data_IF_515275561665
#
_entry.id   IF_515275561665
#
_cell.length_a   1.000
_cell.length_b   1.000
_cell.length_c   1.000
_cell.angle_alpha   90.00
_cell.angle_beta   90.00
_cell.angle_gamma   90.00
#
_symmetry.space_group_name_H-M   'P 1'
#
loop_
_entity.id
_entity.type
_entity.pdbx_description
1 polymer ?
#
# COMPACT_ATOMS: atom_id res chain seq x y z
N UNK A 1 -7.58 -26.55 17.89
CA UNK A 1 -8.83 -25.83 18.06
C UNK A 1 -9.27 -25.46 16.66
N UNK A 2 -10.34 -25.68 16.12
CA UNK A 2 -10.59 -24.80 14.25
C UNK A 2 -11.67 -24.33 14.85
N UNK A 3 -11.59 -23.14 14.38
CA UNK A 3 -12.47 -22.09 14.37
C UNK A 3 -13.39 -21.62 13.20
N UNK A 4 -14.64 -21.91 13.31
CA UNK A 4 -15.62 -21.63 12.47
C UNK A 4 -15.47 -19.74 12.00
N UNK A 5 -15.00 -19.74 10.69
CA UNK A 5 -15.66 -18.20 10.50
C UNK A 5 -16.70 -17.63 10.14
N UNK A 6 -17.80 -18.58 10.05
CA UNK A 6 -19.47 -18.23 9.69
C UNK A 6 -19.89 -18.07 11.65
N UNK A 7 -19.68 -18.46 12.07
CA UNK A 7 -19.39 -18.14 13.83
C UNK A 7 -19.45 -16.69 14.55
N UNK A 8 -20.45 -16.03 15.03
CA UNK A 8 -19.86 -15.24 15.76
C UNK A 8 -19.04 -15.40 17.20
N UNK A 9 -20.04 -16.38 18.03
CA UNK A 9 -19.06 -17.26 19.15
C UNK A 9 -18.19 -17.37 19.10
N UNK A 10 -17.96 -18.22 17.49
CA UNK A 10 -16.60 -18.77 17.66
C UNK A 10 -15.02 -17.79 17.21
N UNK A 11 -15.47 -16.67 16.62
CA UNK A 11 -15.02 -15.74 16.04
C UNK A 11 -14.45 -14.76 17.08
N UNK A 12 -15.87 -14.56 18.32
CA UNK A 12 -15.72 -13.77 19.68
C UNK A 12 -14.61 -14.35 20.99
N UNK A 13 -14.77 -15.98 20.77
CA UNK A 13 -13.74 -16.42 21.31
C UNK A 13 -12.44 -16.44 21.54
N UNK A 14 -12.01 -16.44 19.40
CA UNK A 14 -10.65 -16.30 18.97
C UNK A 14 -10.53 -14.84 19.67
N UNK A 15 -11.27 -14.03 19.26
CA UNK A 15 -10.59 -12.42 19.28
C UNK A 15 -10.39 -12.13 21.24
N UNK A 16 -11.14 -12.79 22.13
CA UNK A 16 -11.15 -12.84 23.39
C UNK A 16 -9.98 -13.16 23.41
N UNK A 17 -9.11 -14.56 23.09
CA UNK A 17 -8.50 -15.17 23.79
C UNK A 17 -7.30 -14.32 23.16
N UNK A 18 -7.03 -13.98 21.82
CA UNK A 18 -5.82 -12.86 21.51
C UNK A 18 -5.57 -11.72 22.23
N UNK A 19 -6.85 -11.25 22.78
CA UNK A 19 -7.07 -9.80 23.72
C UNK A 19 -6.19 -10.01 25.23
N UNK A 20 -7.00 -10.96 25.64
CA UNK A 20 -6.26 -11.68 26.99
C UNK A 20 -4.94 -11.80 26.85
N UNK A 21 -4.29 -12.78 25.58
CA UNK A 21 -2.24 -12.83 25.69
C UNK A 21 -1.90 -11.32 25.56
N UNK A 22 -2.76 -10.29 24.38
CA UNK A 22 -2.37 -8.52 24.46
C UNK A 22 -2.21 -8.03 25.93
N UNK A 23 -3.18 -7.81 26.71
CA UNK A 23 -3.18 -7.27 27.97
C UNK A 23 -1.90 -8.21 29.04
N UNK A 24 -2.20 -9.54 28.79
CA UNK A 24 -0.46 -9.99 29.36
C UNK A 24 0.81 -9.67 29.21
N UNK A 25 0.94 -9.38 27.19
CA UNK A 25 1.62 -9.13 26.91
C UNK A 25 2.53 -7.43 27.55
N UNK A 26 1.47 -6.68 27.54
CA UNK A 26 1.18 -5.58 28.13
C UNK A 26 1.69 -5.32 29.44
N UNK A 27 1.13 -6.29 30.26
CA UNK A 27 1.79 -6.29 31.42
C UNK A 27 3.31 -6.98 31.98
N UNK A 28 3.52 -7.65 30.45
CA UNK A 28 5.17 -8.21 31.25
C UNK A 28 6.10 -7.15 30.67
N UNK A 29 5.56 -6.30 29.29
CA UNK A 29 6.59 -5.14 29.08
C UNK A 29 6.38 -4.08 30.10
N UNK A 30 5.49 -3.94 31.36
CA UNK A 30 5.58 -2.86 32.03
C UNK A 30 6.94 -3.24 33.29
N UNK A 31 7.46 -4.72 33.23
CA UNK A 31 8.54 -5.44 34.20
C UNK A 31 9.69 -5.01 33.22
N UNK A 32 10.69 -5.88 33.57
CA UNK A 32 12.17 -5.73 32.97
C UNK A 32 11.87 -6.14 31.73
N UNK A 33 10.85 -6.87 30.96
CA UNK A 33 11.05 -7.48 29.88
C UNK A 33 10.88 -6.34 28.56
N UNK A 34 12.03 -6.52 27.57
CA UNK A 34 12.33 -5.10 26.92
C UNK A 34 10.69 -5.45 26.13
N UNK A 35 10.22 -4.46 25.67
CA UNK A 35 9.15 -4.31 24.62
C UNK A 35 9.41 -4.23 23.15
N UNK A 36 8.39 -4.58 22.39
CA UNK A 36 9.13 -4.63 20.52
C UNK A 36 9.09 -3.28 20.20
N UNK A 37 10.43 -3.50 19.16
CA UNK A 37 10.87 -2.55 18.80
C UNK A 37 9.74 -1.65 18.28
N UNK A 38 9.85 -0.25 18.69
CA UNK A 38 8.87 0.30 17.31
C UNK A 38 9.54 0.92 16.50
N UNK A 39 8.93 1.68 15.24
CA UNK A 39 9.47 2.39 13.95
C UNK A 39 10.10 1.44 13.12
N UNK A 40 10.00 -0.10 13.00
CA UNK A 40 10.82 -1.11 12.47
C UNK A 40 9.85 -1.07 10.99
N UNK A 41 10.64 -1.69 10.00
CA UNK A 41 10.08 -1.58 8.52
C UNK A 41 8.91 -3.07 8.82
N UNK A 42 8.04 -3.05 8.77
CA UNK A 42 7.59 -4.83 8.31
C UNK A 42 7.98 -5.76 7.29
N UNK A 43 8.02 -6.85 7.88
CA UNK A 43 8.67 -8.09 6.58
C UNK A 43 7.74 -7.99 5.99
N UNK A 44 8.36 -8.44 4.59
CA UNK A 44 7.51 -8.91 3.08
C UNK A 44 5.78 -9.65 3.56
N UNK A 45 6.11 -10.62 4.44
CA UNK A 45 4.93 -11.25 4.67
C UNK A 45 4.48 -10.36 5.79
N UNK A 46 4.56 -9.64 6.64
CA UNK A 46 3.44 -8.78 7.34
C UNK A 46 3.10 -7.26 6.15
N UNK A 47 3.76 -7.19 5.68
CA UNK A 47 3.59 -5.67 4.02
C UNK A 47 2.58 -6.43 3.66
N UNK A 48 2.62 -7.68 3.28
CA UNK A 48 1.53 -8.18 2.04
C UNK A 48 0.29 -8.69 3.02
N UNK A 49 0.25 -9.19 4.10
CA UNK A 49 -1.05 -8.75 5.16
C UNK A 49 -1.96 -7.72 5.13
N UNK A 50 -1.22 -6.58 5.44
CA UNK A 50 -1.50 -5.15 5.92
C UNK A 50 -1.77 -4.64 4.41
N UNK A 51 -1.41 -4.46 3.19
CA UNK A 51 -1.41 -4.33 1.90
C UNK A 51 -3.12 -4.96 1.51
N UNK A 52 -3.59 -6.34 1.60
CA UNK A 52 -4.60 -6.88 1.50
C UNK A 52 -5.53 -6.37 2.09
N UNK A 53 -5.42 -6.33 4.01
CA UNK A 53 -6.42 -5.64 5.11
C UNK A 53 -6.41 -4.17 3.95
N UNK A 54 -5.67 -3.82 3.77
CA UNK A 54 -6.03 -2.28 3.60
C UNK A 54 -6.84 -2.23 2.22
N UNK A 55 -6.41 -3.31 1.58
CA UNK A 55 -7.47 -3.28 -0.23
C UNK A 55 -8.80 -3.30 0.34
N UNK A 56 -8.83 -4.52 1.19
CA UNK A 56 -10.45 -5.29 1.35
C UNK A 56 -11.10 -4.47 2.32
N UNK A 57 -11.19 -3.54 3.53
CA UNK A 57 -10.97 -2.05 3.52
C UNK A 57 -11.76 -0.75 2.80
N UNK A 58 -11.06 -0.92 2.09
CA UNK A 58 -11.13 0.50 0.97
C UNK A 58 -11.95 0.02 -0.51
N UNK A 59 -11.49 -0.63 -0.78
CA UNK A 59 -12.29 -0.99 -2.37
C UNK A 59 -13.34 -1.93 -1.88
N UNK A 60 -14.58 -1.05 -1.65
CA UNK A 60 -15.91 -1.86 -1.75
C UNK A 60 -16.44 -2.23 -2.48
N UNK A 61 -16.11 -2.10 -3.79
CA UNK A 61 -16.71 -2.97 -5.66
C UNK A 61 -15.39 -2.90 -6.34
N UNK A 62 -14.99 -3.63 -6.38
CA UNK A 62 -13.69 -4.21 -7.33
C UNK A 62 -13.88 -3.94 -8.98
N UNK A 63 -15.45 -4.21 -8.72
CA UNK A 63 -16.02 -4.66 -10.06
C UNK A 63 -15.78 -3.37 -11.05
N UNK A 64 -16.27 -2.05 -9.97
CA UNK A 64 -16.18 -0.52 -10.63
C UNK A 64 -14.85 -0.64 -10.85
N UNK A 65 -13.32 -1.16 -10.56
CA UNK A 65 -11.92 -1.22 -11.13
C UNK A 65 -11.79 -1.48 -12.85
N UNK A 66 -12.48 -2.50 -13.02
CA UNK A 66 -13.07 -2.95 -14.06
C UNK A 66 -13.63 -2.34 -15.29
N UNK A 67 -14.38 -1.06 -14.68
CA UNK A 67 -15.51 -0.06 -16.30
C UNK A 67 -14.01 1.22 -16.32
N UNK A 68 -13.34 0.23 -17.58
CA UNK A 68 -12.76 1.70 -17.84
C UNK A 68 -13.36 1.33 -19.96
N UNK A 69 -13.03 2.31 -20.48
CA UNK A 69 -12.96 1.86 -22.22
C UNK A 69 -11.80 0.86 -22.36
N UNK A 70 -12.08 -0.04 -23.02
CA UNK A 70 -11.22 -0.83 -24.02
C UNK A 70 -10.07 -0.32 -24.90
N UNK A 71 -9.12 -0.22 -24.47
CA UNK A 71 -7.75 0.22 -25.20
C UNK A 71 -8.01 1.61 -24.85
N UNK A 72 -8.28 2.16 -23.76
CA UNK A 72 -7.67 3.61 -23.25
C UNK A 72 -6.21 3.11 -21.96
N UNK A 73 -5.75 4.03 -21.69
CA UNK A 73 -4.72 3.75 -20.71
C UNK A 73 -5.50 3.67 -19.39
N UNK A 74 -7.04 3.83 -19.01
CA UNK A 74 -7.40 3.54 -17.90
C UNK A 74 -7.72 2.22 -17.62
N UNK A 75 -7.23 0.95 -18.39
CA UNK A 75 -7.21 -0.37 -18.00
C UNK A 75 -6.37 -0.82 -16.85
N UNK A 76 -7.40 -0.54 -15.50
CA UNK A 76 -6.48 -1.76 -14.54
C UNK A 76 -6.07 -2.91 -14.70
N UNK A 77 -5.04 -2.94 -14.23
CA UNK A 77 -3.91 -4.31 -14.19
C UNK A 77 -3.83 -4.05 -13.01
N UNK A 78 -3.92 -5.33 -11.91
CA UNK A 78 -2.95 -5.30 -10.75
C UNK A 78 -1.71 -5.76 -10.95
N UNK A 79 -0.79 -4.75 -10.76
CA UNK A 79 0.50 -5.44 -10.61
C UNK A 79 0.80 -6.39 -8.92
N UNK A 80 1.32 -7.14 -9.52
CA UNK A 80 1.39 -8.49 -8.38
C UNK A 80 2.34 -8.05 -6.96
N UNK A 81 2.25 -8.17 -5.74
CA UNK A 81 2.91 -7.61 -4.93
C UNK A 81 4.38 -8.21 -4.85
N UNK A 82 4.59 -9.68 -5.43
CA UNK A 82 5.64 -10.52 -5.80
C UNK A 82 6.56 -9.49 -6.58
N UNK A 83 5.67 -9.16 -7.87
CA UNK A 83 7.17 -8.31 -8.77
C UNK A 83 7.47 -7.24 -8.31
N UNK A 84 6.39 -6.13 -7.59
CA UNK A 84 6.86 -5.43 -6.80
C UNK A 84 7.56 -5.45 -6.03
N UNK A 85 7.66 -6.41 -5.18
CA UNK A 85 9.05 -6.83 -4.06
C UNK A 85 10.22 -7.14 -5.05
N UNK A 86 10.09 -7.99 -6.33
CA UNK A 86 11.64 -8.12 -6.52
C UNK A 86 12.30 -6.79 -7.53
N UNK A 87 11.08 -5.78 -7.91
CA UNK A 87 11.56 -4.66 -7.88
C UNK A 87 12.46 -3.98 -6.89
N UNK A 88 11.66 -4.04 -5.96
CA UNK A 88 12.38 -3.37 -4.78
C UNK A 88 13.78 -3.78 -4.43
N UNK A 89 13.97 -5.12 -4.46
CA UNK A 89 15.75 -5.79 -4.34
C UNK A 89 16.31 -5.61 -5.30
N UNK A 90 16.29 -5.35 -7.02
CA UNK A 90 16.78 -5.47 -7.82
C UNK A 90 17.22 -3.84 -7.74
N UNK A 91 15.98 -3.28 -7.58
CA UNK A 91 16.30 -1.47 -8.38
C UNK A 91 17.77 -0.47 -6.95
N UNK A 92 17.64 -1.29 -5.64
CA UNK A 92 18.40 -0.89 -4.53
C UNK A 92 18.27 0.31 -4.39
N UNK A 93 16.80 1.04 -4.41
CA UNK A 93 16.66 2.91 -4.27
C UNK A 93 17.18 3.18 -2.35
N UNK A 94 17.84 4.50 -2.15
CA UNK A 94 18.36 4.90 -1.39
C UNK A 94 17.72 6.37 -0.44
N UNK A 95 18.01 6.88 0.01
CA UNK A 95 17.31 7.96 1.20
C UNK A 95 17.40 9.49 -0.18
N UNK A 96 18.44 9.41 -1.62
CA UNK A 96 18.39 10.17 -2.14
C UNK A 96 17.49 10.36 -3.63
N UNK A 97 16.50 9.19 -3.68
CA UNK A 97 16.04 8.42 -4.61
C UNK A 97 14.52 9.24 -4.39
N UNK A 98 13.78 9.44 -5.31
CA UNK A 98 12.59 9.92 -5.54
C UNK A 98 11.44 8.94 -6.45
N UNK A 99 10.41 8.47 -5.78
CA UNK A 99 9.94 7.17 -6.82
C UNK A 99 8.45 7.97 -7.05
N UNK A 100 8.40 7.44 -8.04
CA UNK A 100 6.59 8.20 -8.82
C UNK A 100 6.12 7.12 -9.83
N UNK A 101 4.78 6.69 -8.89
CA UNK A 101 4.00 5.60 -9.87
C UNK A 101 3.31 5.94 -10.72
N UNK A 102 3.51 6.22 -12.13
CA UNK A 102 2.34 6.88 -12.96
C UNK A 102 1.31 6.32 -13.88
N UNK A 103 -0.22 6.55 -13.50
CA UNK A 103 -1.05 5.41 -13.57
C UNK A 103 -1.53 4.83 -12.09
N UNK A 104 -1.09 5.34 -10.97
CA UNK A 104 -1.02 4.27 -9.57
C UNK A 104 -2.28 3.51 -9.37
N UNK A 105 -3.47 3.78 -9.56
CA UNK A 105 -4.65 3.34 -9.90
C UNK A 105 -4.50 3.60 -8.36
N UNK A 106 -5.61 2.57 -7.74
CA UNK A 106 -5.39 2.91 -5.79
C UNK A 106 -4.63 2.58 -5.09
N UNK A 107 -3.15 2.89 -5.70
CA UNK A 107 -1.76 3.16 -5.07
C UNK A 107 -1.23 2.28 -4.85
N UNK A 108 -1.25 1.03 -4.87
CA UNK A 108 -0.78 -0.23 -3.96
C UNK A 108 0.43 -0.87 -4.14
N UNK A 109 0.97 -0.32 -5.53
CA UNK A 109 2.62 0.14 -5.62
C UNK A 109 3.31 0.95 -4.40
N UNK A 110 2.94 2.26 -4.55
CA UNK A 110 3.10 3.43 -3.68
C UNK A 110 3.50 3.02 -2.64
N UNK A 111 2.53 2.20 -1.72
CA UNK A 111 2.47 1.76 -0.48
C UNK A 111 3.22 0.81 0.03
N UNK A 112 3.58 0.00 -0.74
CA UNK A 112 4.32 -1.27 -1.12
C UNK A 112 5.71 -0.60 -0.49
N UNK A 113 5.99 0.20 -1.85
CA UNK A 113 7.57 0.75 -2.09
C UNK A 113 8.02 1.43 -0.82
N UNK A 114 6.71 2.47 -0.55
CA UNK A 114 6.96 3.51 1.26
C UNK A 114 6.75 2.61 1.99
N UNK A 115 6.61 1.33 1.79
CA UNK A 115 6.75 0.55 3.66
C UNK A 115 8.40 -0.05 3.53
N UNK A 116 8.59 -0.87 2.04
CA UNK A 116 9.83 -0.83 1.71
C UNK A 116 10.80 -0.50 1.47
N UNK A 117 11.18 0.77 1.39
CA UNK A 117 12.26 1.41 1.16
C UNK A 117 12.64 2.83 1.36
N UNK A 118 13.60 3.34 1.83
CA UNK A 118 13.67 4.66 2.68
C UNK A 118 14.17 5.86 1.38
N UNK A 119 13.53 5.78 0.29
CA UNK A 119 13.36 7.13 -1.16
C UNK A 119 13.11 8.34 -0.08
N UNK A 120 13.45 9.64 -0.34
CA UNK A 120 13.24 10.90 0.01
C UNK A 120 11.68 10.31 0.24
N UNK A 121 10.77 10.46 -1.11
CA UNK A 121 9.28 10.79 -1.23
C UNK A 121 9.10 10.04 -2.33
N UNK A 122 7.80 9.32 -1.89
CA UNK A 122 7.35 8.13 -3.36
C UNK A 122 5.77 8.84 -3.29
N UNK A 123 5.34 9.16 -4.74
CA UNK A 123 4.25 9.57 -5.24
C UNK A 123 3.64 8.62 -6.33
N UNK A 124 2.18 8.91 -6.09
CA UNK A 124 1.20 8.04 -7.08
C UNK A 124 0.35 8.78 -7.75
N UNK A 125 0.01 9.13 -8.83
CA UNK A 125 -0.78 10.06 -9.65
C UNK A 125 -1.77 8.98 -10.61
N UNK A 126 -2.84 9.15 -10.16
CA UNK A 126 -4.07 8.43 -10.74
C UNK A 126 -5.09 9.52 -11.54
N UNK A 127 -5.38 9.31 -12.52
CA UNK A 127 -6.37 10.15 -13.41
C UNK A 127 -7.68 10.16 -13.25
N UNK A 128 -8.32 8.69 -13.02
CA UNK A 128 -9.81 8.22 -13.32
C UNK A 128 -10.05 8.09 -11.62
N UNK A 129 -11.18 8.91 -12.07
CA UNK A 129 -11.87 9.05 -10.69
C UNK A 129 -12.30 8.15 -10.03
N UNK A 130 -12.61 7.32 -10.05
CA UNK A 130 -12.86 5.59 -9.26
C UNK A 130 -11.45 5.11 -8.61
N UNK A 131 -10.75 4.66 -8.99
CA UNK A 131 -9.66 4.41 -8.62
C UNK A 131 -8.69 5.42 -7.63
N UNK A 132 -8.72 6.37 -8.12
CA UNK A 132 -8.22 7.83 -6.98
C UNK A 132 -9.52 7.88 -5.73
N UNK A 133 -10.31 7.82 -5.62
CA UNK A 133 -11.40 7.82 -5.02
C UNK A 133 -11.45 6.66 -3.98
N UNK A 134 -11.04 5.53 -4.36
CA UNK A 134 -10.19 4.37 -3.36
C UNK A 134 -8.66 4.56 -2.95
N UNK A 135 -7.75 5.13 -3.76
CA UNK A 135 -6.84 5.68 -3.09
C UNK A 135 -6.73 6.66 -1.97
N UNK A 136 -7.22 7.33 -1.67
CA UNK A 136 -7.85 8.39 -0.48
C UNK A 136 -8.44 7.70 0.21
N UNK A 137 -8.79 6.73 0.35
CA UNK A 137 -9.42 5.53 1.96
C UNK A 137 -8.27 4.20 1.55
N UNK A 138 -7.35 3.88 0.60
CA UNK A 138 -5.98 3.36 0.57
C UNK A 138 -5.25 4.13 1.20
N UNK A 139 -4.85 5.57 1.31
CA UNK A 139 -4.13 5.99 2.38
C UNK A 139 -4.15 6.38 3.74
N UNK A 140 -5.33 5.96 3.77
CA UNK A 140 -6.39 6.01 5.64
C UNK A 140 -5.89 5.06 6.01
N UNK A 141 -6.38 3.83 5.73
CA UNK A 141 -6.10 2.42 6.38
C UNK A 141 -5.20 1.88 6.19
N UNK A 142 -4.08 2.62 5.56
CA UNK A 142 -2.76 2.17 4.81
C UNK A 142 -1.59 2.94 6.22
N UNK A 143 -2.32 3.70 6.80
CA UNK A 143 -1.53 4.79 7.91
C UNK A 143 -2.32 4.41 9.47
N UNK A 144 -3.67 4.04 9.44
CA UNK A 144 -3.91 3.40 10.63
C UNK A 144 -3.80 1.99 10.39
N UNK A 145 -2.90 1.07 9.70
CA UNK A 145 -2.93 -0.47 10.22
C UNK A 145 -1.56 0.20 10.47
N UNK A 146 -0.41 0.11 9.36
CA UNK A 146 0.85 0.48 9.73
C UNK A 146 1.31 1.02 11.38
N UNK A 147 0.46 1.78 11.56
CA UNK A 147 0.89 2.83 12.97
C UNK A 147 -0.15 0.81 14.29
N UNK A 148 -1.17 0.60 13.82
CA UNK A 148 -1.39 -0.20 14.96
C UNK A 148 -0.57 -1.94 14.67
N UNK A 149 -0.04 -1.90 14.19
CA UNK A 149 1.10 -2.92 13.67
C UNK A 149 2.35 -2.13 14.50
N UNK A 150 2.66 -1.03 14.67
CA UNK A 150 3.72 -0.43 15.26
C UNK A 150 4.90 -0.36 14.36
N UNK A 151 4.70 -0.26 13.08
CA UNK A 151 5.23 -0.18 11.90
C UNK A 151 5.43 1.45 10.84
N UNK A 152 6.57 1.32 10.50
CA UNK A 152 7.04 2.89 9.74
C UNK A 152 7.04 2.55 8.38
N UNK A 153 6.48 3.69 7.74
CA UNK A 153 6.53 3.60 6.46
C UNK A 153 7.74 5.14 6.12
N UNK A 154 7.99 4.97 4.99
CA UNK A 154 8.54 6.66 4.34
C UNK A 154 7.57 7.52 3.98
N UNK A 155 7.57 8.31 3.53
CA UNK A 155 6.21 9.54 3.36
C UNK A 155 6.03 9.50 1.72
N UNK A 156 4.78 9.30 1.66
CA UNK A 156 4.15 9.26 0.54
C UNK A 156 3.02 10.34 0.16
N UNK A 157 2.79 10.47 -1.25
CA UNK A 157 1.21 10.59 -1.43
C UNK A 157 0.62 10.76 -2.89
N UNK A 158 -0.84 10.09 -2.59
CA UNK A 158 -1.34 9.87 -3.54
C UNK A 158 -2.37 10.89 -4.57
N UNK A 159 -2.15 11.20 -5.38
CA UNK A 159 -3.19 12.64 -6.01
C UNK A 159 -3.54 12.31 -7.37
N UNK A 160 -4.81 12.70 -6.89
CA UNK A 160 -5.70 12.61 -8.61
C UNK A 160 -4.81 13.65 -9.54
N UNK A 161 -4.96 13.04 -10.64
CA UNK A 161 -4.34 14.05 -11.56
C UNK A 161 -3.59 13.57 -12.83
N UNK A 162 -3.12 14.04 -13.86
CA UNK A 162 -2.71 13.35 -15.27
C UNK A 162 -1.47 13.92 -15.29
N UNK A 163 -0.40 12.94 -15.23
CA UNK A 163 0.45 12.38 -15.56
C UNK A 163 1.21 13.38 -16.74
N UNK A 164 0.61 13.74 -18.05
CA UNK A 164 0.73 14.28 -19.17
C UNK A 164 0.84 15.90 -19.01
N UNK A 165 0.57 16.23 -18.29
CA UNK A 165 0.24 17.63 -18.04
C UNK A 165 1.83 18.38 -17.17
N UNK A 166 1.33 19.72 -18.01
CA UNK A 166 2.98 20.37 -17.84
C UNK A 166 3.43 20.63 -16.34
N UNK A 167 2.26 20.48 -15.23
CA UNK A 167 3.93 19.87 -13.71
C UNK A 167 3.93 18.67 -13.74
N UNK A 168 3.11 17.84 -14.39
CA UNK A 168 4.04 16.37 -13.94
C UNK A 168 5.25 15.98 -14.94
N UNK A 169 5.53 17.04 -16.34
CA UNK A 169 6.31 16.93 -17.01
C UNK A 169 7.99 17.40 -16.00
N UNK A 170 8.01 18.51 -15.07
CA UNK A 170 8.52 18.88 -14.43
C UNK A 170 9.38 17.81 -13.53
N UNK A 171 8.23 17.42 -12.53
CA UNK A 171 8.13 16.25 -11.41
C UNK A 171 8.98 14.62 -11.71
N UNK A 172 8.28 14.97 -13.34
CA UNK A 172 8.95 13.26 -13.69
C UNK A 172 10.57 13.52 -14.06
N UNK A 173 10.94 14.73 -14.87
CA UNK A 173 12.16 15.38 -14.99
C UNK A 173 13.43 15.51 -13.64
N UNK A 174 12.75 15.06 -12.88
CA UNK A 174 13.50 15.40 -11.21
C UNK A 174 13.35 14.24 -10.77
N UNK A 175 12.65 13.07 -10.86
CA UNK A 175 12.45 11.89 -10.35
C UNK A 175 13.83 10.76 -11.13
N UNK A 176 14.14 10.41 -9.86
CA UNK A 176 15.15 9.12 -10.10
C UNK A 176 14.44 7.83 -10.25
N UNK A 177 13.56 7.52 -9.75
CA UNK A 177 12.69 6.05 -10.46
C UNK A 177 11.36 5.93 -10.61
N UNK A 178 11.26 5.71 -11.67
CA UNK A 178 10.21 5.97 -12.11
C UNK A 178 9.23 4.34 -12.67
N UNK A 179 8.28 4.15 -11.76
CA UNK A 179 7.37 3.40 -12.28
C UNK A 179 6.14 3.31 -13.11
N UNK A 180 5.51 2.56 -14.51
CA UNK A 180 4.66 2.55 -14.99
C UNK A 180 4.09 1.25 -15.29
N UNK A 181 2.93 1.24 -15.48
CA UNK A 181 2.13 -0.10 -15.91
C UNK A 181 1.75 -0.15 -17.59
N UNK A 182 2.38 0.34 -18.23
CA UNK A 182 1.80 0.75 -19.60
C UNK A 182 1.65 -0.43 -20.37
N UNK A 183 1.23 -1.56 -20.24
CA UNK A 183 0.77 -2.85 -20.98
C UNK A 183 -0.20 -2.42 -20.91
N UNK A 184 -1.45 -1.89 -21.16
CA UNK A 184 -2.42 -1.61 -21.79
C UNK A 184 -2.60 0.30 -22.14
N UNK A 185 -1.23 1.05 -22.46
CA UNK A 185 -1.53 2.39 -22.45
C UNK A 185 -1.36 1.92 -24.50
N UNK A 186 -2.53 3.19 -24.68
CA UNK A 186 -2.25 3.24 -26.57
C UNK A 186 -0.78 3.78 -27.05
N UNK A 187 -0.34 3.92 -28.23
CA UNK A 187 1.02 4.47 -28.93
C UNK A 187 1.02 6.03 -28.41
N UNK A 188 0.16 6.79 -28.40
CA UNK A 188 -0.04 8.35 -28.67
C UNK A 188 -0.03 8.44 -27.28
N UNK A 189 0.42 7.29 -25.94
CA UNK A 189 0.84 8.24 -24.65
C UNK A 189 2.17 7.61 -24.80
#
# INVERSE_FOLDING_TARGET
>A
IDYDTKSFESMQRLCDKYNRAIDSIHQLWKGTTQPMKLNTRPSNGLLRHILQQVYNHSVTDPEKLNNYEPFSPEVYGETSFDLVAQMIDEIKMTEDDLFVDLGSGVGQVVLQVAAATNCKHHYGVEKADIPAKYAETMDREFRKWMKWYGKKHAEYTLERGDFLSEEWRERIANTSVIFVNNFAFGPEV
#
